data_IF_517663546404
#
_entry.id   IF_517663546404
#
_cell.length_a   1.000
_cell.length_b   1.000
_cell.length_c   1.000
_cell.angle_alpha   90.00
_cell.angle_beta   90.00
_cell.angle_gamma   90.00
#
_symmetry.space_group_name_H-M   'P 1'
#
loop_
_entity.id
_entity.type
_entity.pdbx_description
1 polymer ?
#
# COMPACT_ATOMS: atom_id res chain seq x y z
N UNK A 1 17.33 -8.26 4.79
CA UNK A 1 16.30 -7.27 5.69
C UNK A 1 16.60 -7.96 6.74
N UNK A 2 16.08 -7.34 7.90
CA UNK A 2 16.08 -7.65 9.25
C UNK A 2 14.71 -8.49 9.30
N UNK A 3 14.61 -9.17 10.48
CA UNK A 3 13.38 -9.96 10.63
C UNK A 3 11.78 -9.44 10.64
N UNK A 4 12.02 -7.99 11.01
CA UNK A 4 10.45 -7.11 10.90
C UNK A 4 10.31 -6.77 9.47
N UNK A 5 11.33 -6.51 8.83
CA UNK A 5 11.22 -6.28 7.94
C UNK A 5 10.99 -7.44 7.00
N UNK A 6 11.53 -8.71 6.61
CA UNK A 6 10.72 -10.03 6.36
C UNK A 6 9.87 -10.47 6.75
N UNK A 7 9.23 -9.76 7.89
CA UNK A 7 7.54 -10.95 8.21
C UNK A 7 6.77 -9.80 6.96
N UNK A 8 6.95 -8.39 7.21
CA UNK A 8 6.10 -7.12 6.53
C UNK A 8 6.36 -7.70 5.06
N UNK A 9 7.42 -7.96 4.59
CA UNK A 9 7.66 -8.28 3.23
C UNK A 9 6.68 -9.51 2.73
N UNK A 10 6.26 -10.55 3.53
CA UNK A 10 5.55 -11.84 3.82
C UNK A 10 4.35 -11.49 3.48
N UNK A 11 4.00 -10.99 5.17
CA UNK A 11 2.53 -10.42 4.68
C UNK A 11 1.76 -9.60 3.38
N UNK A 12 3.03 -8.71 2.57
CA UNK A 12 2.73 -8.12 1.42
C UNK A 12 2.66 -9.30 0.12
N UNK A 13 3.73 -10.80 0.19
CA UNK A 13 3.95 -10.82 -0.76
C UNK A 13 2.76 -12.37 -0.89
N UNK A 14 2.14 -12.69 0.03
CA UNK A 14 1.32 -13.60 0.02
C UNK A 14 -0.04 -13.12 -0.04
N UNK A 15 0.02 -11.96 -0.44
CA UNK A 15 -1.88 -11.51 -1.15
C UNK A 15 -1.30 -10.66 -2.73
N UNK A 16 -1.73 -10.95 -3.66
CA UNK A 16 -1.93 -10.23 -5.12
C UNK A 16 -2.47 -9.00 -5.11
N UNK A 17 -3.73 -9.11 -4.09
CA UNK A 17 -4.00 -7.29 -3.89
C UNK A 17 -3.07 -6.89 -3.51
N UNK A 18 -2.58 -7.26 -2.63
CA UNK A 18 -1.48 -6.34 -1.58
C UNK A 18 -0.31 -6.08 -2.38
N UNK A 19 0.19 -6.85 -3.09
CA UNK A 19 1.63 -7.05 -3.66
C UNK A 19 0.62 -5.49 -5.16
N UNK A 20 -0.32 -6.15 -5.67
CA UNK A 20 -0.98 -4.58 -7.05
C UNK A 20 -0.76 -3.39 -6.11
N UNK A 21 -1.61 -3.39 -4.97
CA UNK A 21 -1.33 -1.96 -4.31
C UNK A 21 -0.34 -1.58 -4.05
N UNK A 22 0.70 -2.35 -3.45
CA UNK A 22 1.99 -1.47 -3.01
C UNK A 22 2.92 -1.22 -4.11
N UNK A 23 2.86 -1.79 -5.27
CA UNK A 23 3.23 -1.33 -6.50
C UNK A 23 2.84 -0.12 -7.41
N UNK A 24 1.16 -0.17 -7.20
CA UNK A 24 0.67 0.77 -7.49
C UNK A 24 0.92 2.17 -7.40
N UNK A 25 1.99 2.22 -5.85
CA UNK A 25 2.27 3.19 -5.26
C UNK A 25 3.47 3.19 -5.06
N UNK A 26 4.35 2.95 -5.58
CA UNK A 26 5.55 3.09 -5.80
C UNK A 26 5.99 4.32 -6.43
N UNK A 27 6.64 5.51 -5.74
CA UNK A 27 6.98 6.38 -5.52
C UNK A 27 6.04 7.54 -6.07
N UNK A 28 4.92 7.12 -5.38
CA UNK A 28 3.51 8.02 -6.05
C UNK A 28 2.89 8.24 -5.32
N UNK A 29 2.01 9.40 -5.30
CA UNK A 29 1.21 9.93 -3.97
C UNK A 29 -0.19 9.51 -5.17
N UNK A 30 -1.25 9.11 -3.82
CA UNK A 30 -2.59 8.55 -4.73
C UNK A 30 -3.74 8.47 -3.55
N UNK A 31 -4.82 8.82 -4.49
CA UNK A 31 -6.04 8.50 -3.86
C UNK A 31 -6.28 6.62 -4.17
N UNK A 32 -7.44 6.39 -3.09
CA UNK A 32 -8.02 5.16 -2.78
C UNK A 32 -8.40 4.51 -4.89
N UNK A 33 -9.27 5.71 -5.17
CA UNK A 33 -9.78 5.43 -6.35
C UNK A 33 -8.43 5.13 -7.71
N UNK A 34 -7.73 6.22 -7.63
CA UNK A 34 -6.15 5.95 -8.66
C UNK A 34 -5.74 4.92 -8.23
N UNK A 35 -5.30 4.24 -7.27
CA UNK A 35 -5.00 2.97 -6.72
C UNK A 35 -5.58 1.99 -7.05
N UNK A 36 -6.73 2.12 -7.11
CA UNK A 36 -7.36 0.88 -7.48
C UNK A 36 -7.34 0.79 -9.14
N UNK A 37 -8.00 1.59 -9.73
CA UNK A 37 -7.66 2.10 -10.99
C UNK A 37 -6.29 1.24 -11.61
N UNK A 38 -4.89 1.84 -10.80
CA UNK A 38 -3.93 1.42 -11.30
C UNK A 38 -3.70 0.16 -11.24
N UNK A 39 -4.17 -0.48 -10.06
CA UNK A 39 -3.74 -1.58 -8.99
C UNK A 39 -4.74 -2.79 -10.13
N UNK A 40 -5.86 -2.59 -10.67
CA UNK A 40 -6.86 -3.33 -11.48
C UNK A 40 -7.48 -4.07 -10.20
N UNK A 41 -8.18 -2.87 -9.53
CA UNK A 41 -8.58 -3.57 -8.25
C UNK A 41 -9.68 -2.97 -8.09
N UNK A 42 -11.12 -3.62 -7.53
CA UNK A 42 -12.07 -2.54 -7.18
C UNK A 42 -11.72 -2.03 -6.09
N UNK A 43 -12.85 -0.92 -5.85
CA UNK A 43 -12.59 0.45 -5.51
C UNK A 43 -13.19 -0.34 -3.50
N UNK A 44 -14.46 -0.79 -3.75
CA UNK A 44 -14.35 -1.50 -2.82
C UNK A 44 -13.54 -2.35 -1.48
N UNK A 45 -12.58 -3.25 -2.36
CA UNK A 45 -11.76 -3.62 -1.81
C UNK A 45 -10.61 -2.81 -1.37
N UNK A 46 -10.17 -1.74 -2.30
CA UNK A 46 -8.90 -1.11 -2.23
C UNK A 46 -8.87 -0.15 -0.52
N UNK A 47 -9.97 -0.35 -0.08
CA UNK A 47 -10.39 0.64 1.35
C UNK A 47 -9.57 -0.61 2.24
N UNK A 48 -10.16 -1.75 1.83
CA UNK A 48 -9.62 -2.72 3.28
C UNK A 48 -7.89 -3.14 3.29
N UNK A 49 -7.63 -3.17 1.57
CA UNK A 49 -6.22 -3.32 1.17
C UNK A 49 -5.15 -2.15 2.00
N UNK A 50 -5.95 -0.73 2.22
CA UNK A 50 -4.76 0.05 2.65
C UNK A 50 -5.39 0.10 4.06
N UNK A 51 -5.86 -0.29 4.46
CA UNK A 51 -6.26 -0.66 5.98
C UNK A 51 -5.23 -1.48 6.43
N UNK A 52 -5.50 -2.48 5.65
CA UNK A 52 -3.89 -3.70 6.43
C UNK A 52 -2.59 -2.80 6.30
N UNK A 53 -2.11 -2.36 4.87
CA UNK A 53 -0.99 -1.61 4.63
C UNK A 53 -0.90 -0.66 5.81
N UNK A 54 -1.66 0.21 6.06
CA UNK A 54 -1.50 1.20 7.04
C UNK A 54 -1.30 0.57 8.34
N UNK A 55 -1.52 -0.05 9.08
CA UNK A 55 -1.71 -0.95 10.38
C UNK A 55 -0.16 -1.56 10.40
N UNK A 56 0.25 -2.27 9.38
CA UNK A 56 1.81 -2.71 9.38
C UNK A 56 2.76 -1.78 9.14
N UNK A 57 2.16 -0.55 8.99
CA UNK A 57 3.25 0.26 8.39
C UNK A 57 3.95 0.69 7.50
N UNK A 58 3.17 0.08 5.84
CA UNK A 58 3.87 -0.06 4.72
C UNK A 58 2.98 1.09 4.31
N UNK A 59 2.36 1.53 4.18
CA UNK A 59 1.64 3.45 3.35
C UNK A 59 1.18 3.61 4.83
N UNK A 60 0.79 4.85 4.88
CA UNK A 60 0.85 6.18 5.50
C UNK A 60 -0.49 6.77 4.87
N UNK A 61 -1.77 7.68 4.54
CA UNK A 61 -2.34 8.91 4.62
C UNK A 61 -1.66 9.89 4.98
N UNK A 62 -1.52 11.32 3.83
CA UNK A 62 -0.63 12.30 4.73
C UNK A 62 -1.85 13.39 4.66
N UNK A 63 -2.89 12.98 4.61
CA UNK A 63 -4.31 14.18 4.89
C UNK A 63 -5.77 13.18 5.40
N UNK A 64 -5.05 12.73 6.65
CA UNK A 64 -6.29 12.07 7.03
C UNK A 64 -7.44 12.69 7.53
N UNK A 65 -7.50 14.23 8.09
CA UNK A 65 -8.08 15.21 8.12
C UNK A 65 -9.32 15.10 7.38
N UNK A 66 -9.00 14.73 6.13
CA UNK A 66 -9.60 15.06 4.62
C UNK A 66 -10.63 13.45 5.15
N UNK A 67 -11.86 13.80 4.50
CA UNK A 67 -13.36 12.36 4.43
C UNK A 67 -13.35 12.29 2.85
N UNK A 68 -12.70 13.00 2.34
CA UNK A 68 -12.76 12.89 0.68
C UNK A 68 -11.28 13.07 0.19
N UNK A 69 -10.84 12.65 -0.89
CA UNK A 69 -9.81 12.88 -1.57
C UNK A 69 -8.37 12.69 -1.07
N UNK A 70 -8.63 11.34 0.46
CA UNK A 70 -7.40 11.14 1.21
C UNK A 70 -6.27 10.33 -0.03
N UNK A 71 -4.89 11.07 0.26
CA UNK A 71 -4.12 10.92 -0.12
C UNK A 71 -2.77 9.76 0.63
N UNK A 72 -2.65 8.81 -0.16
CA UNK A 72 -1.65 7.21 0.43
C UNK A 72 -0.62 7.27 -0.26
N UNK A 73 0.38 7.27 0.55
CA UNK A 73 1.74 6.88 -0.47
C UNK A 73 2.84 6.06 0.60
N UNK A 74 3.78 5.02 0.17
CA UNK A 74 4.03 4.29 0.52
C UNK A 74 5.15 5.22 1.86
N UNK A 75 5.37 4.14 2.75
CA UNK A 75 6.65 5.02 4.22
C UNK A 75 7.66 4.40 3.47
N UNK A 76 9.01 4.54 4.39
CA UNK A 76 9.83 4.15 4.28
C UNK A 76 10.43 2.58 3.69
N UNK A 77 9.41 1.99 5.12
CA UNK A 77 9.25 0.28 5.31
C UNK A 77 9.08 0.09 3.47
N UNK A 78 7.75 0.72 3.09
CA UNK A 78 7.15 0.74 1.58
C UNK A 78 7.43 -0.01 0.95
N UNK A 79 8.87 1.60 0.99
CA UNK A 79 9.27 1.47 -0.28
C UNK A 79 10.82 1.04 -0.59
N UNK A 80 11.35 -0.20 0.85
CA UNK A 80 12.38 -1.22 1.04
C UNK A 80 11.20 -2.43 0.03
N UNK A 81 10.36 -2.59 0.64
CA UNK A 81 9.33 -3.85 0.07
C UNK A 81 9.25 -3.62 -0.88
N UNK A 82 8.78 -2.87 -1.68
CA UNK A 82 8.57 -2.93 -3.00
C UNK A 82 9.86 -3.28 -3.58
N UNK A 83 10.62 -2.45 -3.67
CA UNK A 83 11.84 -3.67 -4.21
C UNK A 83 11.95 -4.76 -4.59
N UNK A 84 11.66 -5.25 -3.27
CA UNK A 84 11.99 -6.73 -3.65
C UNK A 84 11.03 -7.65 -3.90
N UNK A 85 9.71 -7.04 -4.58
CA UNK A 85 8.64 -7.73 -4.83
C UNK A 85 9.03 -7.46 -6.36
N UNK A 86 8.87 -8.52 -7.01
CA UNK A 86 8.59 -9.15 -8.69
C UNK A 86 7.57 -8.97 -9.25
#
# INVERSE_FOLDING_TARGET
MDDETLKTYAYVNISTYRVKTVKALKDDIKTPTKIAADAGIRTNHISKVLRGLKETGIAECINEDFKKGRLYRLTSLGEEIVEHLE
#
